data_IF_385370350594
#
_entry.id   IF_385370350594
#
_cell.length_a   1.000
_cell.length_b   1.000
_cell.length_c   1.000
_cell.angle_alpha   90.00
_cell.angle_beta   90.00
_cell.angle_gamma   90.00
#
_symmetry.space_group_name_H-M   'P 1'
#
loop_
_entity.id
_entity.type
_entity.pdbx_description
1 polymer ?
#
# COMPACT_ATOMS: atom_id res chain seq x y z
N UNK A 1 -17.87 20.70 29.72
CA UNK A 1 -16.89 19.69 29.88
C UNK A 1 -16.20 20.18 29.28
N UNK A 2 -15.10 20.11 29.38
CA UNK A 2 -13.62 21.27 28.18
C UNK A 2 -13.07 20.16 28.10
N UNK A 3 -12.79 19.29 27.41
CA UNK A 3 -11.82 18.55 26.96
C UNK A 3 -10.55 18.93 26.51
N UNK A 4 -9.61 18.95 27.39
CA UNK A 4 -7.94 19.49 27.09
C UNK A 4 -7.47 19.14 25.86
N UNK A 5 -7.15 19.88 24.74
CA UNK A 5 -6.33 19.68 24.19
C UNK A 5 -4.88 19.63 24.15
N UNK A 6 -4.55 18.23 24.22
CA UNK A 6 -2.95 17.71 24.67
C UNK A 6 -2.40 18.81 23.16
N UNK A 7 -1.78 19.11 22.72
CA UNK A 7 -1.01 19.85 22.42
C UNK A 7 0.01 18.57 21.62
N UNK A 8 0.63 17.49 20.94
CA UNK A 8 1.46 16.90 21.10
C UNK A 8 2.77 17.26 20.76
N UNK A 9 3.47 17.57 21.47
CA UNK A 9 4.79 18.32 21.37
C UNK A 9 5.65 17.55 19.83
N UNK A 10 6.49 17.79 18.89
CA UNK A 10 7.36 17.38 18.30
C UNK A 10 7.82 16.58 18.88
N UNK A 11 7.75 15.04 18.54
CA UNK A 11 8.52 13.82 19.01
C UNK A 11 9.50 14.63 17.90
N UNK A 12 11.15 14.24 18.76
CA UNK A 12 12.29 14.01 17.78
C UNK A 12 11.99 13.04 16.44
N UNK A 13 12.65 13.70 15.33
CA UNK A 13 12.63 13.13 14.07
C UNK A 13 13.04 12.13 13.70
N UNK A 14 11.56 11.25 13.73
CA UNK A 14 11.55 9.84 13.89
C UNK A 14 11.83 9.54 12.16
N UNK A 15 13.11 9.32 11.77
CA UNK A 15 13.78 8.97 10.38
C UNK A 15 11.97 8.07 9.84
N UNK A 16 11.85 8.43 8.63
CA UNK A 16 10.60 7.72 7.87
C UNK A 16 10.93 6.18 7.43
N UNK A 17 9.86 5.19 7.89
CA UNK A 17 10.47 3.98 7.61
C UNK A 17 10.45 3.73 6.00
N UNK A 18 11.74 3.35 5.54
CA UNK A 18 11.74 3.10 4.27
C UNK A 18 11.71 1.90 3.76
N UNK A 19 10.02 1.62 2.68
CA UNK A 19 9.61 0.80 2.39
C UNK A 19 9.59 0.50 0.93
N UNK A 20 10.07 -0.90 1.03
CA UNK A 20 10.81 -0.71 -0.63
C UNK A 20 9.99 -2.16 -1.62
N UNK A 21 9.64 -2.35 -2.65
CA UNK A 21 8.86 -3.21 -3.48
C UNK A 21 9.47 -4.90 -3.38
N UNK A 22 9.51 -5.72 -2.87
CA UNK A 22 10.13 -7.13 -3.81
C UNK A 22 9.03 -7.67 -4.27
N UNK A 23 9.01 -7.80 -5.24
CA UNK A 23 8.18 -8.81 -6.19
C UNK A 23 8.88 -9.96 -6.69
N UNK A 24 9.71 -10.37 -6.26
CA UNK A 24 11.14 -11.62 -6.63
C UNK A 24 11.76 -11.72 -5.13
N UNK A 25 12.94 -12.63 -4.90
CA UNK A 25 13.31 -12.95 -4.10
C UNK A 25 15.15 -11.68 -4.72
N UNK A 26 15.39 -11.89 -6.00
CA UNK A 26 16.37 -11.12 -6.29
C UNK A 26 15.72 -9.81 -5.71
N UNK A 27 14.63 -9.10 -6.01
CA UNK A 27 14.47 -7.56 -5.64
C UNK A 27 14.36 -7.65 -4.28
N UNK A 28 14.01 -8.81 -3.25
CA UNK A 28 13.96 -8.46 -1.66
C UNK A 28 15.73 -8.55 -1.32
N UNK A 29 16.46 -9.12 -2.12
CA UNK A 29 17.87 -9.24 -1.43
C UNK A 29 18.25 -7.96 -1.79
N UNK A 30 17.92 -7.09 -3.35
CA UNK A 30 18.38 -5.38 -3.66
C UNK A 30 18.30 -4.47 -2.95
N UNK A 31 16.50 -4.66 -2.61
CA UNK A 31 15.97 -4.10 -1.43
C UNK A 31 16.42 -4.38 0.32
N UNK A 32 16.83 -5.02 0.62
CA UNK A 32 17.44 -5.36 1.59
C UNK A 32 19.43 -4.73 1.75
N UNK A 33 20.10 -5.28 0.41
CA UNK A 33 21.53 -4.50 -0.03
C UNK A 33 21.20 -2.81 0.13
N UNK A 34 19.98 -2.43 -0.29
CA UNK A 34 19.88 -0.62 -0.34
C UNK A 34 19.63 -0.17 0.57
N UNK A 35 19.48 -1.12 2.06
CA UNK A 35 19.01 -0.42 3.12
C UNK A 35 17.42 -0.26 3.78
N UNK A 36 16.92 -0.78 2.88
CA UNK A 36 15.56 -0.96 3.23
C UNK A 36 15.17 -1.34 4.92
N UNK A 37 14.12 -0.72 5.29
CA UNK A 37 13.59 -0.31 6.79
C UNK A 37 12.34 -2.25 6.91
N UNK A 38 11.54 -1.63 5.77
CA UNK A 38 10.56 -2.59 5.51
C UNK A 38 10.60 -2.91 3.82
N UNK A 39 10.11 -4.17 3.73
CA UNK A 39 9.49 -4.44 1.96
C UNK A 39 8.12 -5.29 2.47
N UNK A 40 7.52 -4.76 1.06
CA UNK A 40 6.19 -5.26 0.80
C UNK A 40 6.03 -6.04 -0.38
N UNK A 41 5.32 -7.55 -0.88
CA UNK A 41 5.55 -8.31 -0.86
C UNK A 41 3.98 -8.60 -1.85
N UNK A 42 3.38 -9.78 -3.17
CA UNK A 42 2.68 -10.23 -3.44
C UNK A 42 2.77 -11.57 -3.40
N UNK A 43 1.63 -12.18 -2.41
CA UNK A 43 1.23 -14.18 -3.07
C UNK A 43 0.93 -14.18 -4.26
N UNK A 44 0.52 -15.67 -4.32
CA UNK A 44 0.08 -15.84 -5.74
C UNK A 44 -1.16 -15.20 -6.15
N UNK A 45 -1.98 -14.93 -5.02
CA UNK A 45 -3.69 -14.40 -4.95
C UNK A 45 -3.74 -13.37 -5.06
N UNK A 46 -5.12 -12.57 -5.06
CA UNK A 46 -5.10 -11.40 -4.36
C UNK A 46 -4.57 -10.50 -3.67
N UNK A 47 -3.96 -9.94 -4.95
CA UNK A 47 -3.14 -8.96 -5.07
C UNK A 47 -3.05 -8.42 -6.18
N UNK A 48 -3.00 -6.55 -5.91
CA UNK A 48 -2.72 -5.78 -6.90
C UNK A 48 -1.66 -5.81 -8.02
N UNK A 49 -0.54 -6.62 -7.94
CA UNK A 49 0.63 -7.26 -8.52
C UNK A 49 0.26 -7.97 -8.94
N UNK A 50 -0.67 -8.83 -9.37
CA UNK A 50 -0.63 -10.31 -10.49
C UNK A 50 0.57 -10.52 -10.90
N UNK A 51 1.05 -9.27 -11.69
CA UNK A 51 1.91 -9.78 -12.61
C UNK A 51 2.86 -9.45 -12.42
N UNK A 52 3.51 -9.33 -10.87
CA UNK A 52 4.76 -9.68 -10.95
C UNK A 52 5.34 -11.27 -10.32
N UNK A 53 6.36 -11.61 -10.58
CA UNK A 53 6.54 -12.93 -10.17
C UNK A 53 5.79 -13.62 -8.50
N UNK A 54 5.72 -13.10 -7.75
CA UNK A 54 4.96 -13.03 -6.32
C UNK A 54 6.02 -14.37 -5.33
N UNK A 55 5.33 -14.43 -4.39
CA UNK A 55 5.59 -15.70 -3.41
C UNK A 55 5.03 -16.96 -3.20
N UNK A 56 5.18 -18.51 -3.34
CA UNK A 56 4.02 -18.79 -2.76
C UNK A 56 4.91 -19.09 -1.55
N UNK A 57 3.69 -20.04 -0.59
CA UNK A 57 3.42 -20.21 0.79
C UNK A 57 5.45 -20.36 1.46
N UNK A 58 5.95 -21.18 0.54
CA UNK A 58 7.42 -22.11 0.69
C UNK A 58 8.48 -20.45 0.57
N UNK A 59 8.58 -19.86 -0.55
CA UNK A 59 8.88 -18.16 -0.91
C UNK A 59 9.16 -17.45 -0.09
N UNK A 60 7.49 -17.41 0.32
CA UNK A 60 7.01 -16.48 1.27
C UNK A 60 7.79 -16.74 2.87
N UNK A 61 7.61 -17.96 3.57
CA UNK A 61 8.42 -18.15 4.70
C UNK A 61 9.96 -17.85 4.41
N UNK A 62 10.48 -18.44 3.67
CA UNK A 62 11.91 -18.09 2.84
C UNK A 62 12.30 -16.21 3.28
N UNK A 63 11.50 -15.79 2.49
CA UNK A 63 11.84 -14.36 2.09
C UNK A 63 11.12 -13.21 3.25
N UNK A 64 10.60 -14.22 4.52
CA UNK A 64 10.21 -13.25 5.79
C UNK A 64 11.45 -13.79 6.36
N UNK A 65 11.86 -14.77 6.72
CA UNK A 65 13.10 -15.25 7.67
C UNK A 65 14.87 -14.44 7.07
N UNK A 66 14.62 -14.30 6.05
CA UNK A 66 15.80 -13.49 5.35
C UNK A 66 15.48 -12.08 5.84
N UNK A 67 14.61 -11.29 5.04
CA UNK A 67 14.45 -9.96 5.62
C UNK A 67 14.26 -10.04 7.01
N UNK A 68 14.10 -10.99 7.75
CA UNK A 68 14.14 -10.48 9.75
C UNK A 68 15.64 -11.09 10.00
N UNK A 69 16.40 -11.75 9.22
CA UNK A 69 17.58 -11.93 9.72
C UNK A 69 18.35 -10.22 9.29
N UNK A 70 18.16 -9.77 8.59
CA UNK A 70 18.71 -8.43 8.59
C UNK A 70 17.85 -7.57 9.04
N UNK A 71 17.15 -7.50 10.13
CA UNK A 71 16.14 -6.43 10.55
C UNK A 71 15.31 -5.55 10.09
N UNK A 72 14.69 -6.09 8.96
CA UNK A 72 13.60 -5.78 8.00
C UNK A 72 12.30 -5.93 8.01
N UNK A 73 11.46 -5.61 8.08
CA UNK A 73 9.92 -6.08 8.04
C UNK A 73 9.09 -6.74 6.75
N UNK A 74 8.40 -6.71 6.94
CA UNK A 74 7.26 -7.67 5.78
C UNK A 74 6.32 -7.57 5.93
N UNK A 75 6.18 -6.74 4.86
CA UNK A 75 4.17 -6.74 4.58
C UNK A 75 3.87 -7.35 3.49
N UNK A 76 2.41 -8.17 3.59
CA UNK A 76 2.17 -8.86 2.48
C UNK A 76 1.03 -8.05 1.76
N UNK A 77 0.87 -7.68 0.48
CA UNK A 77 -0.15 -7.69 -0.22
C UNK A 77 -1.70 -8.30 -0.61
N UNK A 78 -2.80 -8.16 0.54
CA UNK A 78 -3.98 -8.71 0.21
C UNK A 78 -5.16 -7.44 -0.35
N UNK A 79 -4.58 -6.71 -1.62
CA UNK A 79 -5.26 -5.67 -1.77
C UNK A 79 -5.94 -5.46 -2.38
N UNK A 80 -6.25 -6.53 -3.38
CA UNK A 80 -8.02 -6.21 -4.21
C UNK A 80 -9.17 -6.49 -3.00
N UNK A 81 -10.36 -5.72 -4.08
CA UNK A 81 -11.64 -6.22 -3.48
C UNK A 81 -12.27 -7.62 -3.59
N UNK A 82 -12.83 -8.89 -2.54
CA UNK A 82 -12.84 -9.13 -2.56
C UNK A 82 -14.41 -10.05 -2.71
N UNK A 83 -14.80 -10.78 -3.52
CA UNK A 83 -16.56 -11.62 -3.36
C UNK A 83 -16.67 -12.37 -2.61
N UNK A 84 -17.69 -12.87 -2.05
CA UNK A 84 -18.15 -14.04 -1.03
C UNK A 84 -17.94 -15.04 -1.66
N UNK A 85 -17.41 -15.60 -2.62
CA UNK A 85 -17.07 -16.94 -2.99
C UNK A 85 -15.12 -16.60 -2.68
N UNK A 86 -14.63 -15.62 -2.91
CA UNK A 86 -13.30 -15.24 -2.77
C UNK A 86 -12.48 -15.40 -1.21
N UNK A 87 -14.19 -14.64 -0.22
CA UNK A 87 -14.05 -14.44 1.09
C UNK A 87 -12.65 -15.72 1.85
N UNK A 88 -13.16 -16.91 1.48
CA UNK A 88 -12.31 -17.76 2.53
C UNK A 88 -11.17 -17.95 1.94
N UNK A 89 -10.50 -17.96 0.70
CA UNK A 89 -9.29 -18.12 0.05
C UNK A 89 -8.56 -16.54 0.48
N UNK A 90 -9.39 -15.32 0.66
CA UNK A 90 -8.69 -14.67 1.36
C UNK A 90 -7.89 -14.48 2.92
N UNK A 91 -9.05 -15.49 3.30
CA UNK A 91 -8.74 -15.53 4.63
C UNK A 91 -7.56 -16.59 5.15
N UNK A 92 -7.55 -17.68 4.65
CA UNK A 92 -6.57 -18.35 4.52
C UNK A 92 -5.41 -17.71 4.29
N UNK A 93 -5.53 -17.17 3.32
CA UNK A 93 -4.22 -16.51 2.60
C UNK A 93 -3.27 -15.53 3.36
N UNK A 94 -4.64 -14.79 4.45
CA UNK A 94 -4.02 -14.57 5.39
C UNK A 94 -3.37 -14.94 6.65
N UNK A 95 -4.00 -16.30 6.66
CA UNK A 95 -3.44 -16.95 8.17
C UNK A 95 -2.13 -17.70 7.65
N UNK A 96 -2.06 -18.13 6.20
CA UNK A 96 -0.52 -18.70 5.41
C UNK A 96 0.09 -17.33 6.20
N UNK A 97 0.06 -16.31 5.24
CA UNK A 97 0.86 -15.29 5.83
C UNK A 97 1.13 -14.80 7.62
N UNK A 98 -0.07 -14.93 8.18
CA UNK A 98 0.61 -14.54 9.75
C UNK A 98 1.58 -16.29 10.33
N UNK A 99 1.65 -17.47 9.49
CA UNK A 99 1.76 -18.75 9.71
C UNK A 99 3.37 -17.86 9.20
N UNK A 100 4.05 -17.51 8.09
CA UNK A 100 4.97 -17.05 7.56
C UNK A 100 5.69 -16.25 8.21
N UNK A 101 4.82 -15.56 9.36
CA UNK A 101 5.72 -14.18 10.03
C UNK A 101 5.52 -12.84 9.86
N UNK A 102 4.93 -12.94 8.62
CA UNK A 102 4.81 -11.32 8.14
C UNK A 102 4.20 -10.73 9.24
N UNK A 103 5.10 -8.78 9.24
CA UNK A 103 4.72 -8.21 10.04
C UNK A 103 3.23 -7.37 9.88
N UNK A 104 2.92 -7.22 8.38
CA UNK A 104 1.33 -6.83 8.49
C UNK A 104 1.05 -7.19 7.04
N UNK A 105 -0.45 -6.89 6.97
CA UNK A 105 -1.14 -7.35 5.55
C UNK A 105 -2.03 -5.91 4.85
N UNK A 106 -1.02 -5.49 4.06
CA UNK A 106 -1.92 -4.28 2.89
C UNK A 106 -3.08 -4.84 2.27
N UNK A 107 -4.16 -4.19 2.83
CA UNK A 107 -5.33 -4.53 2.57
C UNK A 107 -6.49 -3.64 1.62
N UNK A 108 -7.11 -3.85 0.85
CA UNK A 108 -8.27 -2.88 0.02
C UNK A 108 -9.66 -3.07 0.63
N UNK A 109 -9.78 -4.57 0.78
CA UNK A 109 -11.27 -4.84 1.17
C UNK A 109 -11.83 -4.66 2.67
N UNK A 110 -13.00 -3.76 3.13
CA UNK A 110 -12.74 -3.45 4.24
C UNK A 110 -13.95 -4.57 5.09
N UNK A 111 -14.63 -5.05 4.16
CA UNK A 111 -15.65 -6.59 5.11
C UNK A 111 -14.50 -7.66 5.46
N UNK A 112 -13.59 -7.80 4.46
CA UNK A 112 -12.40 -9.10 4.39
C UNK A 112 -11.66 -8.43 5.39
N UNK A 113 -11.23 -6.74 5.79
CA UNK A 113 -10.27 -6.52 7.18
C UNK A 113 -11.57 -7.03 7.95
N UNK A 114 -12.49 -6.43 7.85
CA UNK A 114 -13.16 -6.96 9.45
C UNK A 114 -12.99 -8.28 9.89
N UNK A 115 -13.46 -9.26 8.55
CA UNK A 115 -13.28 -10.81 9.17
C UNK A 115 -11.94 -11.04 9.76
N UNK A 116 -10.71 -10.64 8.97
CA UNK A 116 -9.21 -11.01 9.84
C UNK A 116 -9.05 -10.06 11.00
N UNK A 117 -9.58 -9.03 10.98
CA UNK A 117 -9.55 -8.62 12.68
C UNK A 117 -9.84 -9.68 13.75
N UNK A 118 -11.31 -10.36 13.34
CA UNK A 118 -11.85 -11.52 14.20
C UNK A 118 -11.14 -12.47 14.20
N UNK A 119 -10.81 -12.72 13.25
CA UNK A 119 -9.78 -14.28 12.84
C UNK A 119 -8.27 -14.33 13.07
N UNK A 120 -7.72 -13.33 12.88
CA UNK A 120 -6.12 -13.21 13.29
C UNK A 120 -6.40 -11.61 13.93
N UNK A 121 -6.76 -11.65 15.04
CA UNK A 121 -6.32 -10.06 15.89
C UNK A 121 -4.92 -9.41 16.11
N UNK A 122 -3.97 -10.53 16.02
CA UNK A 122 -2.87 -10.07 16.50
C UNK A 122 -1.89 -9.31 15.19
N UNK A 123 -2.65 -9.74 13.81
CA UNK A 123 -1.61 -8.94 12.64
C UNK A 123 -1.74 -7.52 12.21
N UNK A 124 -1.37 -6.66 12.07
CA UNK A 124 -1.46 -5.42 11.97
C UNK A 124 -2.37 -5.53 10.20
N UNK A 125 -2.86 -4.32 10.36
CA UNK A 125 -3.63 -3.93 9.01
C UNK A 125 -3.19 -2.67 8.22
N UNK A 126 -2.91 -2.51 7.42
CA UNK A 126 -2.65 -1.14 6.72
C UNK A 126 -3.40 -0.86 5.21
N UNK A 127 -4.02 0.06 5.49
CA UNK A 127 -5.25 0.46 4.26
C UNK A 127 -4.01 0.81 3.27
N UNK A 128 -4.41 0.04 1.99
CA UNK A 128 -4.01 -0.10 0.70
C UNK A 128 -4.15 1.64 0.11
N UNK A 129 -3.58 2.02 -0.67
CA UNK A 129 -3.89 3.12 -1.60
C UNK A 129 -4.77 3.06 -2.43
N UNK A 130 -5.06 1.55 -2.30
CA UNK A 130 -6.37 1.46 -3.81
C UNK A 130 -7.98 1.56 -2.89
N UNK A 131 -7.77 1.96 -1.68
CA UNK A 131 -8.65 2.06 -0.82
C UNK A 131 -8.94 3.59 -0.58
N UNK A 132 -8.00 4.91 -1.87
CA UNK A 132 -8.02 6.09 -2.09
C UNK A 132 -7.88 6.90 -0.89
N UNK A 133 -7.43 6.92 0.28
CA UNK A 133 -6.89 7.80 1.30
C UNK A 133 -6.35 9.14 1.27
N UNK A 134 -7.43 10.07 1.57
CA UNK A 134 -7.40 11.54 1.04
C UNK A 134 -7.50 12.51 2.25
N UNK A 135 -8.27 11.81 3.07
CA UNK A 135 -8.12 12.42 4.31
C UNK A 135 -8.19 11.99 6.30
N UNK A 136 -8.60 13.08 6.72
CA UNK A 136 -8.20 12.41 8.36
C UNK A 136 -9.52 12.02 8.69
N UNK A 137 -10.12 12.36 8.44
CA UNK A 137 -12.15 11.77 8.28
C UNK A 137 -11.80 9.92 8.15
N UNK A 138 -10.86 9.68 6.68
CA UNK A 138 -11.05 8.41 6.47
C UNK A 138 -9.98 7.76 7.42
N UNK A 139 -8.70 8.18 8.01
CA UNK A 139 -7.86 7.69 8.70
C UNK A 139 -8.35 7.38 10.10
N UNK A 140 -9.67 8.22 10.57
CA UNK A 140 -10.15 8.07 12.07
C UNK A 140 -10.98 6.80 11.82
N UNK A 141 -11.78 6.46 10.71
CA UNK A 141 -12.65 5.40 10.21
C UNK A 141 -11.96 4.43 10.25
N UNK A 142 -10.61 4.07 9.47
CA UNK A 142 -9.52 2.88 9.44
C UNK A 142 -9.29 2.48 11.11
N UNK A 143 -8.74 3.80 11.72
CA UNK A 143 -8.40 3.28 12.94
C UNK A 143 -9.68 2.45 13.82
N UNK A 144 -10.87 3.33 13.74
CA UNK A 144 -11.92 2.69 14.45
C UNK A 144 -12.13 0.98 14.01
N UNK A 145 -11.71 0.54 13.00
CA UNK A 145 -12.03 -0.53 11.80
C UNK A 145 -10.71 -1.63 12.42
N UNK A 146 -9.27 -0.80 13.01
CA UNK A 146 -8.18 -1.48 13.75
C UNK A 146 -7.42 -1.31 12.78
N UNK A 147 -7.28 -1.01 12.11
CA UNK A 147 -5.85 -0.53 10.85
C UNK A 147 -4.89 0.55 11.70
N UNK A 148 -3.74 0.51 11.79
CA UNK A 148 -2.85 0.72 11.88
C UNK A 148 -1.63 2.09 10.90
N UNK A 149 -1.77 1.84 9.92
CA UNK A 149 -1.19 2.62 8.85
C UNK A 149 -2.68 2.33 7.45
N UNK A 150 -2.29 4.08 6.90
CA UNK A 150 -2.96 3.89 5.80
C UNK A 150 -1.91 4.28 4.84
N UNK A 151 -1.94 3.79 3.56
CA UNK A 151 -0.92 4.49 2.43
C UNK A 151 -2.05 5.78 1.85
N UNK A 152 -1.10 6.58 1.65
CA UNK A 152 -2.24 7.79 0.93
C UNK A 152 -2.05 7.93 -0.46
N UNK A 153 -3.57 8.31 -0.57
CA UNK A 153 -3.51 8.03 -2.76
C UNK A 153 -2.49 9.22 -2.75
N UNK A 154 -2.04 8.57 -4.42
CA UNK A 154 -0.62 9.35 -4.78
C UNK A 154 -0.72 10.57 -5.36
N UNK A 155 -1.96 10.96 -5.44
CA UNK A 155 -2.38 12.17 -6.04
C UNK A 155 -2.86 13.30 -5.34
N UNK A 156 -2.54 12.93 -3.42
CA UNK A 156 -3.27 13.77 -2.54
C UNK A 156 -1.99 14.96 -3.29
N UNK A 157 -2.13 16.55 -2.61
CA UNK A 157 -1.77 17.52 -2.99
C UNK A 157 -0.52 17.40 -1.14
N UNK A 158 0.60 18.31 -1.14
CA UNK A 158 1.31 18.47 0.08
C UNK A 158 0.38 19.23 1.07
N UNK A 159 -0.77 20.08 1.00
CA UNK A 159 -1.56 20.85 1.86
C UNK A 159 -2.17 19.76 2.43
N UNK A 160 -2.77 19.25 1.14
CA UNK A 160 -3.85 18.11 1.89
C UNK A 160 -3.19 17.12 2.50
N UNK A 161 -2.11 16.83 2.50
CA UNK A 161 -1.11 15.54 2.95
C UNK A 161 -0.86 16.26 4.53
N UNK A 162 -0.40 17.04 4.65
CA UNK A 162 -0.11 18.35 5.96
C UNK A 162 -1.49 18.41 7.24
N UNK A 163 -2.54 18.69 6.29
CA UNK A 163 -3.89 18.87 6.88
C UNK A 163 -4.27 17.38 7.69
N UNK A 164 -3.97 15.97 6.85
CA UNK A 164 -4.38 14.51 7.48
C UNK A 164 -3.01 14.18 8.27
N UNK A 165 -1.94 14.47 8.10
CA UNK A 165 -0.92 14.15 8.77
C UNK A 165 -1.17 14.50 10.65
N UNK A 166 -1.69 16.44 10.52
CA UNK A 166 -2.41 16.65 11.64
C UNK A 166 -2.91 15.97 12.39
N UNK A 167 -3.88 15.36 11.78
CA UNK A 167 -5.40 15.26 12.53
C UNK A 167 -5.38 13.15 12.57
N UNK A 168 -4.62 13.15 11.85
CA UNK A 168 -4.15 10.99 11.37
C UNK A 168 -4.21 10.63 13.14
N UNK A 169 -5.19 9.42 13.27
CA UNK A 169 -4.61 8.82 14.72
C UNK A 169 -3.45 7.48 14.11
N UNK A 170 -3.72 7.37 12.82
CA UNK A 170 -3.01 6.36 12.49
C UNK A 170 -1.77 6.75 11.57
N UNK A 171 -0.91 5.75 11.38
CA UNK A 171 0.36 6.27 10.87
C UNK A 171 0.40 6.44 9.01
N UNK A 172 0.66 7.37 8.40
CA UNK A 172 0.31 7.78 6.72
C UNK A 172 1.50 7.06 6.39
N UNK A 173 1.61 6.53 5.30
CA UNK A 173 2.44 5.87 4.32
C UNK A 173 2.10 6.78 2.68
N UNK A 174 3.26 6.93 2.93
CA UNK A 174 3.56 8.14 0.91
C UNK A 174 4.29 7.09 0.12
N UNK A 175 3.52 6.94 -1.63
CA UNK A 175 4.86 6.58 -3.11
C UNK A 175 5.45 7.77 -2.86
N UNK A 176 6.73 7.34 -2.93
CA UNK A 176 7.40 8.91 -3.04
C UNK A 176 8.91 8.79 -4.39
N UNK A 177 8.03 7.72 -5.54
CA UNK A 177 8.70 7.01 -6.51
C UNK A 177 7.56 5.75 -6.94
N UNK A 178 7.67 5.83 -8.32
CA UNK A 178 7.13 5.21 -9.26
C UNK A 178 5.98 5.60 -10.24
N UNK A 179 4.92 4.86 -11.15
CA UNK A 179 3.85 5.11 -11.84
C UNK A 179 2.98 6.13 -11.31
N UNK A 180 2.38 6.89 -11.64
CA UNK A 180 1.68 8.27 -11.45
C UNK A 180 0.12 7.34 -12.41
N UNK A 181 -1.08 6.54 -11.92
CA UNK A 181 -2.11 6.58 -12.85
C UNK A 181 -3.11 7.66 -13.18
N UNK A 182 -3.50 7.79 -14.19
CA UNK A 182 -4.49 9.09 -14.77
C UNK A 182 -5.37 9.12 -14.12
N UNK A 183 -6.45 8.34 -12.97
CA UNK A 183 -7.20 8.23 -12.45
C UNK A 183 -6.55 8.13 -10.79
N UNK A 184 -7.93 8.48 -10.25
CA UNK A 184 -7.87 8.02 -8.76
C UNK A 184 -6.84 7.46 -8.08
N UNK A 185 -6.68 6.75 -7.52
CA UNK A 185 -6.10 5.50 -6.80
C UNK A 185 -6.92 4.61 -6.32
N UNK A 186 -7.05 3.12 -6.71
CA UNK A 186 -7.80 2.34 -6.71
C UNK A 186 -9.70 2.41 -7.19
N UNK A 187 -9.68 3.44 -8.00
CA UNK A 187 -10.69 3.59 -8.70
C UNK A 187 -11.00 3.40 -10.75
N UNK A 188 -9.61 2.95 -10.75
CA UNK A 188 -9.55 3.09 -12.48
C UNK A 188 -10.47 1.77 -12.93
N UNK A 189 -11.25 2.04 -13.99
CA UNK A 189 -11.70 0.83 -14.78
C UNK A 189 -11.17 0.80 -15.79
N UNK A 190 -10.18 1.81 -16.58
CA UNK A 190 -9.83 1.95 -18.20
C UNK A 190 -9.80 0.53 -18.81
N UNK A 191 -8.73 -0.33 -17.81
CA UNK A 191 -8.18 -1.80 -18.19
C UNK A 191 -9.06 -2.59 -18.32
N UNK A 192 -10.36 -2.66 -17.59
CA UNK A 192 -11.24 -3.75 -17.35
C UNK A 192 -12.18 -3.30 -19.14
N UNK A 193 -12.57 -2.05 -19.10
CA UNK A 193 -13.44 -1.24 -19.78
C UNK A 193 -13.16 -1.71 -21.46
N UNK A 194 -11.83 -1.71 -21.71
CA UNK A 194 -10.86 -1.59 -22.89
C UNK A 194 -10.78 -2.96 -23.45
N UNK A 195 -9.89 -4.30 -22.46
CA UNK A 195 -9.37 -5.11 -22.42
C UNK A 195 -10.05 -6.45 -21.41
N UNK A 196 -10.63 -6.37 -20.99
CA UNK A 196 -11.70 -7.16 -19.60
C UNK A 196 -10.48 -7.60 -19.00
N UNK A 197 -9.46 -6.60 -18.73
CA UNK A 197 -8.50 -6.56 -17.86
C UNK A 197 -8.77 -6.06 -15.93
N UNK A 198 -9.14 -6.17 -15.27
CA UNK A 198 -9.47 -5.43 -13.82
C UNK A 198 -7.95 -4.62 -13.35
N UNK A 199 -7.55 -3.63 -14.08
CA UNK A 199 -6.79 -3.28 -13.38
C UNK A 199 -6.72 -3.07 -11.39
N UNK A 200 -8.01 -2.87 -10.78
CA UNK A 200 -8.07 -3.08 -9.37
C UNK A 200 -7.56 -4.21 -8.64
N UNK A 201 -7.86 -5.50 -9.79
CA UNK A 201 -6.93 -6.65 -9.11
C UNK A 201 -5.60 -7.37 -9.69
N UNK A 202 -5.15 -6.55 -10.04
CA UNK A 202 -3.53 -6.58 -10.50
C UNK A 202 -3.53 -7.13 -11.98
N UNK A 203 -4.56 -6.57 -12.84
CA UNK A 203 -4.21 -7.13 -14.15
C UNK A 203 -4.08 -6.28 -15.32
N UNK A 204 -3.94 -4.88 -14.64
CA UNK A 204 -4.04 -3.43 -15.59
C UNK A 204 -2.96 -3.55 -16.80
N UNK A 205 -3.64 -3.36 -17.61
CA UNK A 205 -2.59 -3.38 -19.21
C UNK A 205 -2.02 -2.11 -19.16
N UNK A 206 -2.00 -1.32 -18.60
CA UNK A 206 -1.68 0.25 -18.68
C UNK A 206 -2.23 0.74 -19.74
N UNK A 207 -3.28 0.77 -20.61
CA UNK A 207 -3.99 1.46 -21.30
C UNK A 207 -3.81 3.05 -21.72
N UNK A 208 -3.59 3.64 -20.52
CA UNK A 208 -2.97 5.00 -20.52
C UNK A 208 -1.73 5.51 -21.00
N UNK A 209 -0.81 4.30 -20.90
CA UNK A 209 0.46 4.34 -21.49
C UNK A 209 0.45 4.36 -22.61
N UNK A 210 -0.34 3.78 -23.53
CA UNK A 210 -0.45 3.97 -24.86
C UNK A 210 -0.24 5.03 -25.57
N UNK A 211 0.18 4.40 -26.89
CA UNK A 211 -0.45 5.85 -28.00
C UNK A 211 -1.82 6.21 -28.29
N UNK A 212 -1.97 7.61 -28.31
CA UNK A 212 -3.29 7.74 -28.76
C UNK A 212 -3.31 8.58 -29.77
N UNK A 213 -4.13 8.88 -31.56
CA UNK A 213 -4.41 10.02 -31.89
C UNK A 213 -4.81 11.09 -31.01
N UNK A 214 -3.82 12.37 -30.94
CA UNK A 214 -4.87 13.28 -30.03
C UNK A 214 -3.99 14.73 -30.42
N UNK A 215 -4.46 15.70 -30.43
CA UNK A 215 -4.11 17.01 -30.47
C UNK A 215 -2.52 17.17 -29.50
N UNK A 216 -2.31 17.07 -28.68
CA UNK A 216 -1.66 17.25 -27.34
C UNK A 216 -0.65 16.46 -27.28
N UNK A 217 -0.22 15.20 -28.80
CA UNK A 217 0.97 14.57 -28.60
C UNK A 217 0.83 12.73 -28.73
N UNK A 218 1.42 12.36 -28.90
CA UNK A 218 1.35 10.98 -29.23
C UNK A 218 0.59 10.34 -27.48
N UNK A 219 1.03 10.16 -26.83
CA UNK A 219 0.85 9.82 -25.53
C UNK A 219 -0.18 10.97 -24.77
N UNK A 220 -1.50 10.98 -24.66
CA UNK A 220 -2.23 11.96 -24.29
C UNK A 220 -2.66 12.05 -22.68
N UNK A 221 -2.49 10.08 -22.37
CA UNK A 221 -3.21 10.08 -21.34
C UNK A 221 -1.98 9.61 -20.11
N UNK A 222 -0.44 9.36 -20.36
CA UNK A 222 0.66 9.10 -19.97
C UNK A 222 0.94 10.02 -18.86
N UNK A 223 0.96 10.35 -17.70
CA UNK A 223 1.58 11.10 -16.45
C UNK A 223 3.10 10.75 -16.57
N UNK A 224 3.45 11.71 -16.26
CA UNK A 224 5.14 10.92 -15.56
C UNK A 224 5.16 10.19 -14.59
N UNK A 225 6.02 9.70 -14.42
CA UNK A 225 6.59 8.89 -13.17
C UNK A 225 6.75 9.88 -11.80
N UNK A 226 6.08 9.73 -11.06
CA UNK A 226 6.43 10.15 -9.40
C UNK A 226 7.71 9.91 -9.30
N UNK A 227 8.85 11.50 -8.66
CA UNK A 227 9.85 11.26 -8.11
C UNK A 227 10.14 12.44 -6.95
N UNK A 228 9.78 11.84 -5.90
CA UNK A 228 10.46 12.79 -4.76
C UNK A 228 11.24 12.94 -3.94
N UNK A 229 12.68 12.58 -4.56
CA UNK A 229 13.79 12.60 -3.66
C UNK A 229 14.08 13.52 -2.56
N UNK A 230 14.03 14.08 -3.82
CA UNK A 230 14.57 15.82 -3.59
C UNK A 230 13.75 16.47 -1.74
N UNK A 231 12.33 15.65 -1.88
CA UNK A 231 11.34 16.67 -0.94
C UNK A 231 11.29 15.20 0.18
N UNK A 232 11.80 14.40 0.54
CA UNK A 232 11.87 13.14 1.24
C UNK A 232 12.18 14.02 2.66
N UNK A 233 13.46 14.87 2.88
CA UNK A 233 13.52 15.12 3.99
C UNK A 233 12.04 16.82 4.44
N UNK A 234 11.54 17.19 3.14
CA UNK A 234 10.29 18.02 3.76
C UNK A 234 8.86 17.13 4.04
N UNK A 235 8.56 16.20 3.53
CA UNK A 235 8.23 14.93 3.39
C UNK A 235 7.92 14.50 5.05
N UNK A 236 9.08 13.99 5.68
CA UNK A 236 10.31 13.90 6.61
C UNK A 236 9.64 14.76 7.70
N UNK A 237 10.16 16.21 8.03
CA UNK A 237 9.99 16.97 9.04
C UNK A 237 8.15 17.31 9.23
N UNK A 238 7.03 17.03 7.94
CA UNK A 238 5.75 16.39 7.95
C UNK A 238 5.07 15.65 8.80
N UNK A 239 5.96 14.59 9.10
CA UNK A 239 5.51 13.02 9.73
C UNK A 239 5.16 12.21 9.44
N UNK A 240 5.65 11.93 8.20
CA UNK A 240 5.35 11.09 6.98
C UNK A 240 6.01 9.59 7.52
#
# INVERSE_FOLDING_TARGET
>A
MRMSDSVRMPSETKHPELLCPAGSMASLEAALEGGADAVYLGGTQLNARANAKNFNAEELRAATRLAHAHGVKVYLTLNTLVTDRELTAFTDAAKDAARAGVDALIVADVGGAERLRREIPSLELHASTQMSGHNSAMARDLAERGFTRMVAAREISRANLAALLERSPIETELFVHGALCVCHSGQCLFSSLVGGRSGNRGECAQPCRLPYRAKTGEYPLSLRDLSLAKQVPDLARLGV
#
